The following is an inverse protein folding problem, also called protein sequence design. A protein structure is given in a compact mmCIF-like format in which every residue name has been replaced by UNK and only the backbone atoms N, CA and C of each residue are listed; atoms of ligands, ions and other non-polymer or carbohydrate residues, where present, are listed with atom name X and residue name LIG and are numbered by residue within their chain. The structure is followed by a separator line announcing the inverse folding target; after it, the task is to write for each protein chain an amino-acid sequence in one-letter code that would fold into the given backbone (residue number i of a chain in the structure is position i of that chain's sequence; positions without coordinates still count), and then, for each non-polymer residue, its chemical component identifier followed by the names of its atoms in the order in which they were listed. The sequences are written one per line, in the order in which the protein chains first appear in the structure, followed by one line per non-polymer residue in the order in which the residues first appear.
data_IF_223893904873
#
_entry.id   IF_223893904873
#
_cell.length_a   1.000
_cell.length_b   1.000
_cell.length_c   1.000
_cell.angle_alpha   90.00
_cell.angle_beta   90.00
_cell.angle_gamma   90.00
#
_symmetry.space_group_name_H-M   'P 1'
#
loop_
_entity.id
_entity.type
_entity.pdbx_description
1 polymer ?
#
# COMPACT_ATOMS: atom_id res chain seq x y z
N UNK A 1 5.40 -8.60 -7.94
CA UNK A 1 4.11 -7.95 -9.03
C UNK A 1 4.33 -6.45 -9.29
N UNK A 2 3.57 -5.97 -9.96
CA UNK A 2 3.63 -4.30 -10.67
C UNK A 2 2.30 -4.01 -10.81
N UNK A 3 1.70 -2.59 -11.21
CA UNK A 3 0.80 -1.70 -10.81
C UNK A 3 0.96 -0.55 -11.56
N UNK A 4 0.57 -0.20 -12.28
CA UNK A 4 0.42 1.47 -12.65
C UNK A 4 -1.12 2.08 -12.48
N UNK A 5 -1.18 3.19 -11.31
CA UNK A 5 -2.23 3.58 -11.82
C UNK A 5 -2.16 4.92 -11.04
N UNK A 6 -3.43 5.88 -10.43
CA UNK A 6 -3.51 6.76 -9.89
C UNK A 6 -4.26 7.02 -8.56
N UNK A 7 -3.14 7.30 -7.46
CA UNK A 7 -3.73 7.31 -5.82
C UNK A 7 -5.36 7.80 -6.17
N UNK A 8 -6.12 7.01 -5.32
CA UNK A 8 -7.39 8.02 -5.43
C UNK A 8 -7.88 7.91 -4.11
N UNK A 9 -7.05 6.99 -2.88
CA UNK A 9 -7.68 7.35 -1.53
C UNK A 9 -6.04 7.35 -0.56
N UNK A 10 -5.83 8.17 0.11
CA UNK A 10 -4.34 8.01 1.26
C UNK A 10 -5.27 8.19 3.01
N UNK A 11 -5.48 6.89 3.41
CA UNK A 11 -5.58 6.83 4.35
C UNK A 11 -4.67 7.09 5.59
N UNK A 12 -4.84 7.83 6.56
CA UNK A 12 -3.96 8.31 8.32
C UNK A 12 -3.39 7.09 8.31
N UNK A 13 -1.74 7.58 9.06
CA UNK A 13 -0.38 6.94 9.08
C UNK A 13 -1.04 5.67 10.41
N UNK A 14 -0.61 4.74 10.40
CA UNK A 14 -0.99 3.83 11.80
C UNK A 14 0.15 3.84 12.40
N UNK A 15 0.45 3.83 13.43
CA UNK A 15 1.56 3.06 14.12
C UNK A 15 1.29 2.05 15.35
N UNK A 16 2.15 1.47 16.13
CA UNK A 16 2.08 0.71 17.13
C UNK A 16 3.70 0.19 17.19
N UNK A 17 3.08 -1.07 18.31
CA UNK A 17 4.84 -1.58 18.37
C UNK A 17 4.50 -2.77 18.66
N UNK A 18 5.39 -3.60 18.30
CA UNK A 18 5.25 -5.56 18.41
C UNK A 18 5.45 -5.84 19.27
N UNK A 19 5.31 -7.16 19.52
CA UNK A 19 5.53 -7.84 21.05
C UNK A 19 6.77 -7.68 21.80
N UNK A 20 7.96 -6.91 21.14
CA UNK A 20 9.38 -6.74 21.11
C UNK A 20 9.62 -5.24 21.78
N UNK A 21 8.41 -4.51 21.60
CA UNK A 21 8.47 -3.21 22.11
C UNK A 21 9.16 -1.97 20.51
N UNK A 22 9.42 -2.93 19.45
CA UNK A 22 9.72 -1.86 18.27
C UNK A 22 8.59 -1.27 17.75
N UNK A 23 8.83 -0.23 17.37
CA UNK A 23 7.80 0.51 17.41
C UNK A 23 7.93 0.36 15.56
N UNK A 24 6.44 0.16 14.82
CA UNK A 24 6.25 0.59 13.21
C UNK A 24 5.22 1.47 12.99
N UNK A 25 5.78 1.68 11.78
CA UNK A 25 4.31 2.54 11.28
C UNK A 25 4.06 1.96 9.66
N UNK A 26 3.19 2.16 9.29
CA UNK A 26 2.23 1.58 7.97
C UNK A 26 0.72 3.24 7.80
N UNK A 27 0.97 2.84 5.95
CA UNK A 27 -0.14 3.54 5.43
C UNK A 27 -0.64 3.11 4.29
N UNK A 28 -2.18 3.16 4.50
CA UNK A 28 -2.58 2.31 3.41
C UNK A 28 -3.09 3.60 2.52
N UNK A 29 -3.25 3.01 0.93
CA UNK A 29 -3.70 3.85 -0.34
C UNK A 29 -4.54 2.85 -0.81
N UNK A 30 -5.27 3.64 -1.93
CA UNK A 30 -5.60 3.32 -2.77
C UNK A 30 -5.18 3.31 -3.91
N UNK A 31 -5.06 2.65 -5.13
CA UNK A 31 -4.70 3.12 -6.51
C UNK A 31 -5.33 2.49 -7.31
N UNK A 32 -6.18 3.05 -8.46
CA UNK A 32 -6.97 3.13 -9.57
C UNK A 32 -6.43 2.95 -10.55
N UNK A 33 -5.92 1.80 -11.78
CA UNK A 33 -5.26 1.50 -12.81
C UNK A 33 -5.78 2.53 -13.51
N UNK A 34 -5.00 3.55 -14.36
CA UNK A 34 -5.04 4.13 -15.32
C UNK A 34 -5.22 3.69 -17.04
N UNK A 35 -4.64 2.92 -17.22
CA UNK A 35 -5.04 2.46 -18.72
C UNK A 35 -5.83 0.98 -19.16
N UNK A 36 -6.86 0.72 -18.32
CA UNK A 36 -7.27 -0.73 -17.82
C UNK A 36 -9.02 -0.18 -18.82
N UNK A 37 -9.17 -1.10 -19.87
CA UNK A 37 -11.02 -0.45 -20.03
C UNK A 37 -11.70 -0.45 -18.86
N UNK A 38 -11.38 -1.36 -17.90
CA UNK A 38 -12.02 -1.59 -16.71
C UNK A 38 -11.84 -1.49 -15.48
N UNK A 39 -11.31 0.08 -15.06
CA UNK A 39 -10.22 0.31 -14.11
C UNK A 39 -10.76 -0.35 -12.86
N UNK A 40 -9.27 -1.63 -12.16
CA UNK A 40 -9.91 -1.80 -10.85
C UNK A 40 -9.18 -1.01 -9.63
N UNK A 41 -9.42 -0.94 -8.56
CA UNK A 41 -8.95 -0.54 -7.33
C UNK A 41 -8.45 -0.89 -6.86
N UNK A 42 -6.80 -1.86 -6.22
CA UNK A 42 -6.09 -2.10 -5.19
C UNK A 42 -6.13 -1.39 -4.38
N UNK A 43 -6.05 -1.76 -3.23
CA UNK A 43 -5.73 -1.66 -1.89
C UNK A 43 -4.01 -2.10 -1.71
N UNK A 44 -3.41 -0.98 -1.14
CA UNK A 44 -2.26 -1.79 -0.74
C UNK A 44 -1.69 -0.84 0.69
N UNK A 45 -0.55 -1.20 1.25
CA UNK A 45 0.29 -0.68 2.27
C UNK A 45 1.16 -0.74 2.26
N UNK A 46 2.73 0.60 2.24
CA UNK A 46 3.15 0.50 2.85
C UNK A 46 3.91 0.70 3.91
N UNK A 47 4.23 -0.32 4.80
CA UNK A 47 5.22 -0.62 5.75
C UNK A 47 6.61 -0.18 6.24
N UNK A 48 6.88 0.79 7.34
CA UNK A 48 7.88 1.20 7.64
C UNK A 48 7.85 2.92 7.45
N UNK A 49 7.97 3.94 8.72
CA UNK A 49 7.90 5.11 8.55
C UNK A 49 8.83 5.71 7.35
N UNK A 50 10.67 5.51 6.79
CA UNK A 50 10.95 5.58 6.11
C UNK A 50 10.38 5.61 4.91
N UNK A 51 9.93 4.44 4.47
CA UNK A 51 9.42 4.32 3.30
C UNK A 51 8.16 4.82 2.96
N UNK A 52 6.86 5.32 4.23
CA UNK A 52 5.97 6.34 3.71
C UNK A 52 6.93 7.46 3.67
N UNK A 53 7.51 7.94 4.25
CA UNK A 53 8.24 9.49 4.45
C UNK A 53 8.43 9.62 2.65
N UNK A 54 9.94 8.37 2.55
CA UNK A 54 10.37 8.73 0.61
C UNK A 54 9.23 8.49 -0.20
N UNK A 55 8.11 7.63 -0.16
CA UNK A 55 7.14 7.89 -1.29
C UNK A 55 5.95 9.13 -1.34
N UNK A 56 5.83 9.53 -0.30
CA UNK A 56 5.08 10.87 0.06
C UNK A 56 3.98 11.02 -0.98
N UNK A 57 3.18 9.98 -0.81
CA UNK A 57 1.73 9.89 -1.98
C UNK A 57 0.65 10.70 -1.85
N UNK A 58 0.32 11.48 -2.66
CA UNK A 58 -0.56 12.16 -2.61
C UNK A 58 -2.13 11.85 -3.34
N UNK A 59 -3.22 12.32 -3.33
CA UNK A 59 -4.21 11.97 -3.92
C UNK A 59 -4.28 12.36 -5.58
N UNK A 60 -4.55 11.54 -6.43
CA UNK A 60 -4.28 12.27 -8.01
C UNK A 60 -2.78 12.34 -8.89
N UNK A 61 -2.41 11.30 -7.98
CA UNK A 61 -0.49 11.34 -8.07
C UNK A 61 -0.68 9.69 -9.03
N UNK A 62 0.10 9.46 -10.70
CA UNK A 62 0.45 8.69 -10.86
C UNK A 62 1.51 8.04 -10.67
N UNK A 63 1.63 6.78 -10.34
CA UNK A 63 2.77 5.87 -9.87
C UNK A 63 2.70 4.59 -10.33
N UNK A 64 3.90 4.05 -10.49
CA UNK A 64 3.92 2.79 -11.01
C UNK A 64 4.47 2.25 -9.27
N UNK A 65 3.55 1.40 -9.01
CA UNK A 65 3.30 0.37 -7.89
C UNK A 65 4.18 -1.21 -7.84
N UNK A 66 5.02 -1.10 -7.07
CA UNK A 66 5.79 -2.90 -6.70
C UNK A 66 5.62 -3.45 -5.26
N UNK A 67 4.52 -4.12 -5.61
CA UNK A 67 4.32 -5.20 -4.15
C UNK A 67 3.86 -6.84 -4.66
N UNK A 68 3.71 -7.11 -3.46
CA UNK A 68 3.75 -8.72 -2.83
C UNK A 68 2.27 -8.91 -2.78
N UNK A 69 1.75 -10.39 -2.70
CA UNK A 69 0.46 -10.78 -2.22
C UNK A 69 0.67 -11.46 -1.08
N UNK A 70 0.62 -11.39 -0.06
CA UNK A 70 0.37 -12.49 1.00
C UNK A 70 -1.04 -12.58 1.63
N UNK A 71 -1.22 -13.79 1.71
CA UNK A 71 -2.23 -14.28 2.35
C UNK A 71 -1.71 -15.00 4.14
N UNK A 72 -2.37 -13.58 5.66
CA UNK A 72 -2.70 -14.20 6.37
C UNK A 72 -3.95 -14.98 7.37
N UNK A 73 -3.91 -15.73 7.64
CA UNK A 73 -5.09 -16.23 8.69
C UNK A 73 -5.45 -15.53 10.03
N UNK A 74 -6.50 -15.42 10.54
CA UNK A 74 -6.73 -15.15 11.42
C UNK A 74 -8.50 -15.41 12.22
N UNK A 75 -8.41 -16.65 13.07
CA UNK A 75 -9.59 -16.60 13.22
C UNK A 75 -10.28 -17.68 12.05
N UNK A 76 -9.61 -18.76 11.87
CA UNK A 76 -10.52 -19.18 10.40
C UNK A 76 -10.89 -18.66 9.23
N UNK A 77 -10.41 -17.09 9.11
CA UNK A 77 -10.86 -15.96 7.80
C UNK A 77 -9.14 -15.78 7.27
N UNK A 78 -9.12 -15.62 6.27
CA UNK A 78 -7.89 -15.30 5.14
C UNK A 78 -8.17 -13.88 4.84
N UNK A 79 -7.21 -13.17 5.43
CA UNK A 79 -6.94 -11.75 4.69
C UNK A 79 -5.70 -12.09 3.86
N UNK A 80 -6.12 -11.18 2.13
CA UNK A 80 -4.93 -11.09 1.45
C UNK A 80 -4.36 -9.98 1.88
N UNK A 81 -2.97 -8.87 1.91
CA UNK A 81 -2.39 -8.52 1.71
C UNK A 81 -1.29 -8.05 0.63
N UNK A 82 -1.61 -6.39 0.33
CA UNK A 82 -0.76 -6.03 -0.77
C UNK A 82 0.35 -5.36 -0.32
N UNK A 83 1.45 -5.97 0.11
CA UNK A 83 2.83 -5.11 0.69
C UNK A 83 3.22 -4.58 -0.56
N UNK A 84 3.34 -3.18 -0.49
CA UNK A 84 3.91 -2.27 -1.43
C UNK A 84 5.48 -1.84 -0.90
N UNK A 85 6.68 -1.86 -1.54
CA UNK A 85 7.64 -2.40 -1.35
C UNK A 85 8.56 -1.25 -2.49
N UNK A 86 8.18 -0.46 -3.48
CA UNK A 86 8.96 0.32 -4.42
C UNK A 86 7.65 0.78 -5.11
N UNK A 87 7.69 2.07 -4.89
CA UNK A 87 7.20 3.30 -6.24
C UNK A 87 7.75 4.22 -6.93
N UNK A 88 7.40 3.94 -7.96
CA UNK A 88 7.94 4.82 -8.99
C UNK A 88 7.01 6.20 -9.32
N UNK A 89 6.91 7.58 -9.22
CA UNK A 89 6.35 8.86 -9.66
C UNK A 89 6.50 8.67 -11.12
N UNK A 90 5.10 8.99 -11.32
CA UNK A 90 5.32 9.02 -13.18
C UNK A 90 5.15 10.51 -13.27
#
# INVERSE_FOLDING_TARGET
MEIIGKIVVVLPVQTGANKSGKAWSKQVYVLEETDARYPQKVVFELFGEQRIKDADLHIDEVVKLYFSIDGSEYNGKWYSKNNGFRVEKQ
#
